data_IF_432689280524
#
_entry.id   IF_432689280524
#
_cell.length_a   1.000
_cell.length_b   1.000
_cell.length_c   1.000
_cell.angle_alpha   90.00
_cell.angle_beta   90.00
_cell.angle_gamma   90.00
#
_symmetry.space_group_name_H-M   'P 1'
#
loop_
_entity.id
_entity.type
_entity.pdbx_description
1 polymer ?
#
# COMPACT_ATOMS: atom_id res chain seq x y z
N UNK A 1 -33.73 -44.71 9.78
CA UNK A 1 -32.15 -44.32 10.29
C UNK A 1 -31.54 -43.14 10.93
N UNK A 2 -30.94 -42.39 11.46
CA UNK A 2 -31.01 -41.30 11.93
C UNK A 2 -31.12 -39.98 11.41
N UNK A 3 -32.40 -39.42 10.72
CA UNK A 3 -32.40 -37.91 10.95
C UNK A 3 -32.24 -36.80 10.11
N UNK A 4 -32.86 -36.46 8.95
CA UNK A 4 -32.12 -35.57 8.39
C UNK A 4 -32.94 -33.88 9.24
N UNK A 5 -32.18 -33.97 10.38
CA UNK A 5 -32.19 -32.49 10.82
C UNK A 5 -31.44 -31.88 11.58
N UNK A 6 -29.81 -32.08 10.96
CA UNK A 6 -28.75 -31.85 11.13
C UNK A 6 -28.18 -30.79 10.13
N UNK A 7 -28.65 -30.24 9.28
CA UNK A 7 -28.01 -29.59 8.17
C UNK A 7 -28.67 -27.97 8.31
N UNK A 8 -29.46 -27.78 9.27
CA UNK A 8 -30.59 -26.72 9.73
C UNK A 8 -29.99 -25.83 10.03
N UNK A 9 -28.78 -26.08 11.08
CA UNK A 9 -28.12 -25.30 11.85
C UNK A 9 -26.82 -25.50 12.25
N UNK A 10 -25.96 -25.10 11.33
CA UNK A 10 -24.71 -23.86 11.76
C UNK A 10 -24.35 -23.32 9.86
N UNK A 11 -24.72 -22.91 9.28
CA UNK A 11 -24.36 -21.58 8.63
C UNK A 11 -24.29 -20.34 9.49
N UNK A 12 -23.35 -20.74 10.64
CA UNK A 12 -22.83 -19.22 11.44
C UNK A 12 -22.60 -18.44 10.83
N UNK A 13 -23.57 -17.45 10.72
CA UNK A 13 -23.09 -15.93 9.82
C UNK A 13 -21.45 -15.46 10.38
N UNK A 14 -20.68 -15.60 9.32
CA UNK A 14 -19.32 -15.46 10.00
C UNK A 14 -19.12 -13.75 10.02
N UNK A 15 -19.56 -13.24 11.24
CA UNK A 15 -19.93 -12.57 11.41
C UNK A 15 -18.83 -11.24 11.12
N UNK A 16 -19.86 -9.84 10.41
CA UNK A 16 -18.41 -8.92 9.60
C UNK A 16 -17.69 -8.73 10.66
N UNK A 17 -17.94 -8.38 11.47
CA UNK A 17 -16.58 -8.05 12.91
C UNK A 17 -15.68 -8.89 13.21
N UNK A 18 -15.87 -10.13 12.82
CA UNK A 18 -14.74 -11.60 12.41
C UNK A 18 -13.87 -11.14 11.42
N UNK A 19 -14.72 -11.32 10.32
CA UNK A 19 -14.41 -10.88 8.99
C UNK A 19 -13.03 -9.60 8.89
N UNK A 20 -13.55 -8.48 9.26
CA UNK A 20 -12.68 -7.28 9.49
C UNK A 20 -11.23 -7.29 10.45
N UNK A 21 -11.92 -7.44 11.40
CA UNK A 21 -11.15 -8.64 12.50
C UNK A 21 -9.55 -9.24 12.34
N UNK A 22 -10.05 -10.36 11.44
CA UNK A 22 -9.31 -11.48 10.62
C UNK A 22 -8.67 -10.67 9.69
N UNK A 23 -8.98 -9.68 9.01
CA UNK A 23 -8.29 -8.89 7.33
C UNK A 23 -7.79 -8.04 8.00
N UNK A 24 -7.94 -7.08 9.41
CA UNK A 24 -6.86 -6.03 10.11
C UNK A 24 -5.58 -7.04 10.52
N UNK A 25 -5.53 -8.47 10.98
CA UNK A 25 -4.51 -9.06 11.56
C UNK A 25 -3.53 -8.88 10.21
N UNK A 26 -3.95 -9.53 9.29
CA UNK A 26 -3.50 -10.39 7.93
C UNK A 26 -2.84 -8.73 7.05
N UNK A 27 -3.25 -7.33 7.06
CA UNK A 27 -3.03 -6.58 6.69
C UNK A 27 -1.69 -5.84 7.32
N UNK A 28 -1.80 -6.08 8.79
CA UNK A 28 -0.88 -5.47 9.52
C UNK A 28 0.94 -6.57 9.64
N UNK A 29 0.45 -7.78 9.32
CA UNK A 29 1.84 -8.66 8.89
C UNK A 29 2.09 -8.80 7.37
N UNK A 30 1.24 -8.13 6.70
CA UNK A 30 1.71 -8.22 5.11
C UNK A 30 2.37 -6.69 5.03
N UNK A 31 1.93 -5.58 5.73
CA UNK A 31 2.18 -4.27 6.19
C UNK A 31 3.64 -4.08 6.04
N UNK A 32 4.08 -5.01 6.80
CA UNK A 32 5.41 -4.99 6.93
C UNK A 32 6.54 -5.08 6.07
N UNK A 33 5.99 -6.54 4.89
CA UNK A 33 6.63 -6.58 3.89
C UNK A 33 6.60 -5.76 2.62
N UNK A 34 5.76 -4.52 2.90
CA UNK A 34 5.85 -3.60 1.79
C UNK A 34 6.16 -2.08 2.21
N UNK A 35 7.21 -2.13 3.36
CA UNK A 35 7.97 -0.88 3.32
C UNK A 35 8.21 -0.16 2.85
N UNK A 36 9.09 -0.91 1.76
CA UNK A 36 9.47 -0.14 0.27
C UNK A 36 8.33 0.07 -1.01
N UNK A 37 7.19 -0.19 -0.82
CA UNK A 37 6.60 0.59 -1.72
C UNK A 37 5.70 1.60 -1.09
N UNK A 38 5.18 2.44 -2.23
CA UNK A 38 4.29 3.58 -1.77
C UNK A 38 3.29 3.42 -0.84
N UNK A 39 2.46 4.28 -0.36
CA UNK A 39 1.00 3.83 0.48
C UNK A 39 0.08 3.01 -0.78
N UNK A 40 -0.20 3.46 -1.79
CA UNK A 40 -0.79 3.62 -2.99
C UNK A 40 -0.59 2.13 -3.17
N UNK A 41 0.90 1.56 -3.67
CA UNK A 41 1.20 0.37 -3.90
C UNK A 41 0.78 -0.62 -3.06
N UNK A 42 1.13 -0.09 -1.73
CA UNK A 42 1.16 -0.97 -1.00
C UNK A 42 -0.73 -1.51 -0.56
N UNK A 43 -1.46 -0.61 -0.35
CA UNK A 43 -2.96 -0.69 -1.05
C UNK A 43 -3.61 -1.42 -1.79
N UNK A 44 -3.02 -1.15 -2.97
CA UNK A 44 -3.27 -2.76 -4.03
C UNK A 44 -3.05 -3.66 -3.98
N UNK A 45 -1.96 -4.04 -3.35
CA UNK A 45 -1.35 -5.53 -3.17
C UNK A 45 -2.26 -6.14 -1.45
N UNK A 46 -2.81 -4.99 -0.64
CA UNK A 46 -3.24 -5.61 0.17
C UNK A 46 -4.84 -5.99 -0.43
N UNK A 47 -5.49 -5.13 -0.93
CA UNK A 47 -6.98 -5.24 -1.72
C UNK A 47 -6.60 -6.69 -2.33
N UNK A 48 -5.77 -6.95 -3.42
CA UNK A 48 -5.74 -8.31 -3.91
C UNK A 48 -5.32 -9.22 -3.51
N UNK A 49 -4.78 -9.02 -1.75
CA UNK A 49 -4.34 -10.31 -0.98
C UNK A 49 -5.85 -10.71 -0.54
N UNK A 50 -6.23 -9.55 -0.23
CA UNK A 50 -7.94 -9.96 0.68
C UNK A 50 -8.94 -10.26 -0.43
N UNK A 51 -9.10 -10.00 -1.99
CA UNK A 51 -9.85 -10.21 -2.35
C UNK A 51 -9.68 -12.06 -2.85
N UNK A 52 -8.39 -12.11 -3.40
CA UNK A 52 -7.82 -13.80 -3.22
C UNK A 52 -8.54 -14.38 -2.00
N UNK A 53 -8.42 -14.13 -1.19
CA UNK A 53 -8.88 -14.63 0.27
C UNK A 53 -10.28 -14.98 0.89
N UNK A 54 -11.13 -14.11 -0.64
CA UNK A 54 -12.25 -13.83 -0.52
C UNK A 54 -13.43 -13.28 0.55
N UNK A 55 -12.59 -12.38 0.88
CA UNK A 55 -13.37 -11.40 1.93
C UNK A 55 -14.01 -10.59 0.26
N UNK A 56 -14.82 -10.03 1.16
CA UNK A 56 -16.25 -9.16 0.75
C UNK A 56 -15.44 -7.86 0.44
N UNK A 57 -16.13 -6.62 -0.42
CA UNK A 57 -15.71 -5.65 -0.83
C UNK A 57 -15.92 -4.50 0.03
N UNK A 58 -16.84 -4.64 0.84
CA UNK A 58 -17.34 -3.81 1.88
C UNK A 58 -16.36 -4.22 3.33
N UNK A 59 -16.18 -5.15 3.28
CA UNK A 59 -14.77 -5.91 4.58
C UNK A 59 -13.78 -5.33 3.98
N UNK A 60 -13.23 -5.11 3.12
CA UNK A 60 -11.83 -4.49 2.09
C UNK A 60 -11.92 -3.07 2.34
N UNK A 61 -12.61 -2.38 2.06
CA UNK A 61 -12.65 -1.23 2.01
C UNK A 61 -12.78 -0.23 3.40
N UNK A 62 -13.53 -0.93 4.43
CA UNK A 62 -12.89 -0.42 5.74
C UNK A 62 -11.84 -1.09 6.65
N UNK A 63 -11.21 -2.45 6.17
CA UNK A 63 -10.28 -2.11 6.73
C UNK A 63 -8.99 -1.27 6.19
N UNK A 64 -9.33 -1.14 4.70
CA UNK A 64 -8.44 0.10 4.01
C UNK A 64 -8.44 1.41 4.21
N UNK A 65 -9.62 1.96 4.93
CA UNK A 65 -9.71 3.22 5.37
C UNK A 65 -8.66 3.29 6.97
N UNK A 66 -8.87 2.39 7.96
CA UNK A 66 -8.17 2.02 9.05
C UNK A 66 -6.87 2.16 8.42
N UNK A 67 -6.35 1.66 7.83
CA UNK A 67 -4.97 1.99 7.44
C UNK A 67 -4.55 3.10 7.29
N UNK A 68 -5.10 4.13 7.07
CA UNK A 68 -4.57 5.89 7.33
C UNK A 68 -4.22 6.16 8.72
N UNK A 69 -3.18 5.55 9.38
CA UNK A 69 -2.84 6.23 10.39
C UNK A 69 -1.14 6.90 9.73
N UNK A 70 -1.00 7.67 10.96
CA UNK A 70 0.23 8.62 10.83
C UNK A 70 1.79 8.18 10.73
N UNK A 71 1.07 6.80 11.30
CA UNK A 71 3.08 6.05 10.89
C UNK A 71 3.68 5.48 9.94
N UNK A 72 2.30 5.85 8.34
CA UNK A 72 2.36 4.98 7.49
C UNK A 72 2.84 6.79 6.51
N UNK A 73 3.03 7.88 7.38
CA UNK A 73 3.20 8.85 6.39
C UNK A 73 5.38 8.92 6.64
N UNK A 74 5.96 8.81 7.52
CA UNK A 74 6.94 8.41 7.48
C UNK A 74 7.60 7.35 7.33
N UNK A 75 6.62 6.07 6.84
CA UNK A 75 7.77 5.37 6.07
C UNK A 75 7.35 5.34 4.47
N UNK A 76 6.66 6.47 4.73
CA UNK A 76 6.21 6.39 3.07
C UNK A 76 7.39 7.55 2.44
N UNK A 77 7.44 8.74 3.31
CA UNK A 77 9.05 9.10 3.63
C UNK A 77 10.18 8.37 3.03
N UNK A 78 9.84 7.32 4.08
CA UNK A 78 11.43 6.67 3.65
C UNK A 78 11.60 5.91 2.82
N UNK A 79 10.45 5.31 2.19
CA UNK A 79 10.30 5.00 0.88
C UNK A 79 10.53 5.43 -0.50
N UNK A 80 9.94 6.91 -0.33
CA UNK A 80 10.15 7.63 -1.12
C UNK A 80 11.98 8.15 -1.18
N UNK A 81 12.41 8.15 -0.21
CA UNK A 81 14.27 8.52 -0.31
C UNK A 81 14.46 7.74 -0.72
N UNK A 82 14.24 5.97 -0.16
CA UNK A 82 14.98 5.07 -0.90
C UNK A 82 14.96 4.71 -2.12
N UNK A 83 13.77 5.03 -2.50
CA UNK A 83 13.60 4.77 -4.17
C UNK A 83 14.55 6.14 -4.99
N UNK A 84 14.03 7.67 -4.52
CA UNK A 84 14.34 8.49 -4.66
C UNK A 84 15.74 8.80 -4.92
N UNK A 85 16.68 8.40 -3.83
CA UNK A 85 18.14 8.38 -3.81
C UNK A 85 18.63 7.22 -5.11
N UNK A 86 17.57 6.24 -5.26
CA UNK A 86 17.95 4.93 -6.49
C UNK A 86 18.19 5.24 -7.50
N UNK A 87 17.09 6.42 -8.05
CA UNK A 87 17.01 6.97 -9.43
C UNK A 87 17.53 7.94 -9.56
N UNK A 88 18.17 9.01 -8.59
CA UNK A 88 18.65 10.10 -8.36
C UNK A 88 20.04 9.93 -9.21
N UNK A 89 20.79 8.41 -8.61
CA UNK A 89 22.17 7.79 -8.93
C UNK A 89 21.91 7.02 -10.11
N UNK A 90 20.79 6.84 -10.63
CA UNK A 90 20.75 6.40 -12.35
C UNK A 90 20.43 7.36 -13.58
N UNK A 91 19.91 8.58 -12.72
CA UNK A 91 19.42 9.56 -13.95
C UNK A 91 19.96 10.91 -13.61
N UNK A 92 21.31 11.14 -12.83
CA UNK A 92 22.20 12.50 -12.79
C UNK A 92 23.08 12.70 -13.39
N UNK A 93 23.08 11.71 -14.50
CA UNK A 93 24.25 12.22 -15.40
C UNK A 93 23.61 12.58 -16.80
N UNK A 94 21.68 12.61 -16.81
CA UNK A 94 21.31 13.41 -17.61
C UNK A 94 20.78 14.91 -17.45
N UNK A 95 20.80 15.80 -18.48
CA UNK A 95 20.43 17.23 -18.16
C UNK A 95 19.10 17.87 -17.46
N UNK A 96 18.78 19.04 -16.89
CA UNK A 96 18.49 19.13 -15.82
C UNK A 96 16.65 18.66 -16.18
N UNK A 97 16.40 18.61 -16.80
CA UNK A 97 15.00 18.84 -17.70
C UNK A 97 14.55 17.21 -18.10
N UNK A 98 15.52 16.11 -18.94
CA UNK A 98 15.22 15.26 -18.68
C UNK A 98 15.30 14.37 -17.40
N UNK A 99 16.36 14.95 -16.35
CA UNK A 99 16.60 14.28 -15.08
C UNK A 99 15.32 14.15 -14.50
N UNK A 100 14.85 15.67 -14.36
CA UNK A 100 13.65 15.73 -13.81
C UNK A 100 12.22 14.76 -14.13
N UNK A 101 12.56 14.99 -15.75
CA UNK A 101 11.19 13.99 -16.04
C UNK A 101 11.44 12.35 -15.95
N UNK A 102 12.27 12.09 -16.01
CA UNK A 102 12.84 10.37 -15.73
C UNK A 102 12.72 10.32 -14.46
N UNK A 103 12.77 10.91 -12.80
CA UNK A 103 12.61 11.40 -11.78
C UNK A 103 11.03 10.99 -11.69
N UNK A 104 10.22 12.40 -12.00
CA UNK A 104 9.06 12.29 -12.39
C UNK A 104 8.56 10.54 -12.70
N UNK A 105 8.80 10.13 -13.58
CA UNK A 105 8.22 9.30 -14.08
C UNK A 105 8.49 7.82 -13.40
N UNK A 106 9.84 7.82 -13.00
CA UNK A 106 10.25 6.72 -12.49
C UNK A 106 9.77 6.51 -11.05
N UNK A 107 9.22 7.34 -10.11
CA UNK A 107 8.93 7.73 -8.75
C UNK A 107 7.05 7.28 -8.64
N UNK A 108 6.51 8.40 -10.01
CA UNK A 108 4.94 8.12 -10.30
C UNK A 108 4.44 6.82 -10.30
N UNK A 109 5.50 6.11 -11.04
CA UNK A 109 5.09 4.51 -11.52
C UNK A 109 5.21 3.69 -9.98
N UNK A 110 6.40 4.38 -8.93
CA UNK A 110 6.52 3.44 -8.08
C UNK A 110 5.18 4.32 -6.99
N UNK A 111 4.16 5.00 -7.50
CA UNK A 111 2.92 5.14 -6.70
C UNK A 111 2.88 6.24 -5.60
N UNK A 112 4.32 7.03 -5.36
CA UNK A 112 4.18 8.38 -5.02
C UNK A 112 3.74 9.72 -5.93
N UNK A 113 2.37 10.75 -4.87
CA UNK A 113 2.31 11.74 -5.61
C UNK A 113 3.39 12.43 -6.61
N UNK A 114 2.29 13.53 -7.23
CA UNK A 114 4.01 14.41 -7.45
C UNK A 114 4.23 15.25 -7.29
N UNK A 115 3.25 15.59 -5.83
CA UNK A 115 3.65 16.86 -4.78
C UNK A 115 4.95 16.37 -3.95
N UNK A 116 4.89 14.84 -3.91
CA UNK A 116 5.65 14.34 -2.86
C UNK A 116 6.95 14.37 -3.68
N UNK A 117 6.89 13.99 -4.96
CA UNK A 117 8.10 13.62 -5.89
C UNK A 117 8.68 15.63 -5.91
N UNK A 118 7.91 16.50 -5.94
CA UNK A 118 8.44 17.80 -6.22
C UNK A 118 9.00 17.70 -4.97
N UNK A 119 8.66 17.85 -3.66
CA UNK A 119 8.79 18.21 -2.49
C UNK A 119 10.53 17.26 -2.71
N UNK A 120 10.71 15.92 -2.92
CA UNK A 120 12.17 15.56 -3.00
C UNK A 120 13.17 16.09 -4.01
N UNK A 121 12.58 16.24 -5.23
CA UNK A 121 13.41 16.78 -5.97
C UNK A 121 13.81 18.22 -5.93
N UNK A 122 13.14 19.28 -5.15
CA UNK A 122 13.59 20.44 -4.27
C UNK A 122 14.62 20.20 -2.96
N UNK A 123 14.47 19.39 -2.46
CA UNK A 123 15.30 19.08 -1.12
C UNK A 123 16.46 18.52 -1.72
N UNK A 124 16.37 18.07 -2.76
CA UNK A 124 17.81 17.47 -3.61
C UNK A 124 18.41 18.58 -4.64
N UNK A 125 17.72 19.93 -4.75
CA UNK A 125 18.54 20.82 -5.25
C UNK A 125 19.37 21.57 -4.34
N UNK A 126 18.65 21.49 -2.93
CA UNK A 126 19.11 22.20 -1.87
C UNK A 126 20.26 21.96 -0.87
N UNK A 127 20.30 20.14 -1.08
CA UNK A 127 21.72 19.59 -0.75
C UNK A 127 22.39 19.20 -1.94
N UNK A 128 22.71 19.98 -2.59
CA UNK A 128 23.75 20.22 -3.88
C UNK A 128 24.27 21.33 -3.94
#
# INVERSE_FOLDING_TARGET
GVQDLIITHSLQEYPKEKQIENALILIEKKKKSYQKHSFLQMKLKLDEMLVRKGYSRDVIQICLEELKDEKDDEKQQEALHYHGNKYYEKYKKYDGWTFENKMKQALYRKGFSIDEIEIFLQMKREEG
#
